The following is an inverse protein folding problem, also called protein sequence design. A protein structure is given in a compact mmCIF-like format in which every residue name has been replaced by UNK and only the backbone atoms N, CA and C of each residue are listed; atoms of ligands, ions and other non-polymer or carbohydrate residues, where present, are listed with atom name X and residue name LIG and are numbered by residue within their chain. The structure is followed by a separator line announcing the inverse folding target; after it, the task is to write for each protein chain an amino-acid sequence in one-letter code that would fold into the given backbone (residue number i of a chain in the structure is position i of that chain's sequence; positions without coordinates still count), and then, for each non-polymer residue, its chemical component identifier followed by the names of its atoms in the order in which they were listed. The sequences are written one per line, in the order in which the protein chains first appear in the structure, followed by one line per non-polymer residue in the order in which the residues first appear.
data_IF_840992429194
#
_entry.id   IF_840992429194
#
_cell.length_a   1.000
_cell.length_b   1.000
_cell.length_c   1.000
_cell.angle_alpha   90.00
_cell.angle_beta   90.00
_cell.angle_gamma   90.00
#
_symmetry.space_group_name_H-M   'P 1'
#
loop_
_entity.id
_entity.type
_entity.pdbx_description
1 polymer ?
#
# COMPACT_ATOMS: atom_id res chain seq x y z
N UNK A 1 7.49 4.02 4.85
CA UNK A 1 5.88 3.32 4.54
C UNK A 1 5.08 3.55 5.68
N UNK A 2 3.69 3.96 5.52
CA UNK A 2 2.21 3.66 6.60
C UNK A 2 1.60 2.57 6.11
N UNK A 3 1.05 1.92 7.01
CA UNK A 3 0.10 1.00 6.75
C UNK A 3 -1.13 1.22 7.64
N UNK A 4 -2.46 1.48 7.62
CA UNK A 4 -3.26 1.91 8.37
C UNK A 4 -4.91 0.93 8.11
N UNK A 5 -4.81 0.12 9.00
CA UNK A 5 -5.87 -1.05 8.75
C UNK A 5 -7.12 -0.71 9.34
N UNK A 6 -7.95 -0.67 9.14
CA UNK A 6 -9.11 -0.34 9.31
C UNK A 6 -9.71 0.93 10.14
N UNK A 7 -8.76 1.76 10.01
CA UNK A 7 -8.41 3.63 10.54
C UNK A 7 -7.54 2.71 11.85
N UNK A 8 -6.68 2.13 12.35
CA UNK A 8 -6.06 2.04 12.86
C UNK A 8 -4.22 1.70 11.91
N UNK A 9 -4.11 2.61 12.83
CA UNK A 9 -2.24 2.48 11.94
C UNK A 9 -1.42 0.89 12.32
N UNK A 10 -1.35 0.68 11.89
CA UNK A 10 -0.44 -0.84 11.70
C UNK A 10 1.43 -0.62 11.72
N UNK A 11 1.64 0.08 11.24
CA UNK A 11 3.09 -0.29 10.30
C UNK A 11 3.11 1.23 10.15
N UNK A 12 4.23 2.03 10.65
CA UNK A 12 5.12 3.36 10.08
C UNK A 12 6.38 2.81 10.69
N UNK A 13 7.28 2.93 8.66
CA UNK A 13 8.68 2.68 8.62
C UNK A 13 8.88 2.55 7.65
N UNK A 14 10.80 2.33 7.61
CA UNK A 14 11.31 1.44 6.19
C UNK A 14 11.34 0.07 6.17
N UNK A 15 10.13 -0.32 4.74
CA UNK A 15 10.52 -1.63 4.39
C UNK A 15 11.80 -2.00 3.90
N UNK A 16 12.64 -2.45 4.62
CA UNK A 16 14.04 -2.62 4.07
C UNK A 16 13.88 -3.95 2.92
N UNK A 17 14.90 -3.83 2.32
CA UNK A 17 14.58 -4.78 0.65
C UNK A 17 14.89 -6.38 1.39
N UNK A 18 13.99 -7.26 0.66
CA UNK A 18 13.46 -8.33 0.82
C UNK A 18 12.13 -8.53 1.74
N UNK A 19 12.17 -7.65 2.74
CA UNK A 19 11.12 -7.80 3.28
C UNK A 19 9.88 -7.81 2.74
N UNK A 20 9.08 -9.32 2.95
CA UNK A 20 7.38 -8.98 2.67
C UNK A 20 6.54 -8.79 3.66
N UNK A 21 5.20 -8.49 3.65
CA UNK A 21 4.18 -8.48 4.51
C UNK A 21 2.86 -8.42 4.20
N UNK A 22 1.98 -8.85 5.00
CA UNK A 22 0.85 -9.01 4.48
C UNK A 22 -0.42 -8.09 5.44
N UNK A 23 -1.25 -7.43 4.96
CA UNK A 23 -2.28 -6.96 5.73
C UNK A 23 -3.42 -7.42 5.54
N UNK A 24 -4.51 -7.33 6.61
CA UNK A 24 -5.89 -7.72 6.34
C UNK A 24 -6.78 -6.82 6.83
N UNK A 25 -7.57 -5.89 5.90
CA UNK A 25 -9.29 -5.22 6.66
C UNK A 25 -9.92 -5.64 6.38
N UNK A 26 -10.88 -5.25 7.31
CA UNK A 26 -12.67 -5.60 7.01
C UNK A 26 -12.76 -4.42 5.91
N UNK A 27 -12.73 -3.04 5.96
CA UNK A 27 -13.58 -1.73 5.62
C UNK A 27 -12.46 -1.29 4.84
N UNK A 28 -11.31 -1.04 5.39
CA UNK A 28 -10.29 -0.39 4.87
C UNK A 28 -8.69 -0.67 4.77
N UNK A 29 -7.89 -0.74 3.83
CA UNK A 29 -6.74 -0.22 3.48
C UNK A 29 -6.22 0.66 3.37
N UNK A 30 -5.73 1.43 4.00
CA UNK A 30 -4.58 2.55 3.77
C UNK A 30 -2.96 2.17 3.37
N UNK A 31 -2.55 2.60 2.44
CA UNK A 31 -0.98 2.24 2.26
C UNK A 31 -0.40 3.40 1.95
N UNK A 32 1.02 4.17 2.00
CA UNK A 32 1.60 5.43 1.81
C UNK A 32 3.05 4.95 1.63
N UNK A 33 3.29 5.17 0.49
CA UNK A 33 5.13 4.69 0.02
C UNK A 33 5.93 6.24 -0.35
N UNK A 34 6.96 5.86 0.18
CA UNK A 34 7.37 7.60 -0.25
C UNK A 34 8.46 7.33 -1.42
N UNK A 35 8.87 5.76 -1.54
CA UNK A 35 9.58 5.90 -2.82
C UNK A 35 8.94 4.25 -3.66
N UNK A 36 7.41 4.57 -3.97
CA UNK A 36 6.59 3.85 -4.11
C UNK A 36 6.78 2.76 -5.55
N UNK A 37 8.05 3.03 -6.68
CA UNK A 37 8.41 2.70 -7.30
C UNK A 37 9.53 0.92 -6.73
N UNK A 38 10.18 1.58 -5.28
CA UNK A 38 10.45 0.14 -4.82
C UNK A 38 9.65 -0.53 -3.64
N UNK A 39 8.22 -0.85 -4.03
CA UNK A 39 7.60 -1.98 -3.10
C UNK A 39 6.36 -2.14 -4.37
N UNK A 40 6.44 -3.39 -4.11
CA UNK A 40 5.54 -4.67 -5.05
C UNK A 40 4.57 -4.71 -4.42
N UNK A 41 3.02 -4.46 -4.66
CA UNK A 41 2.02 -4.69 -3.99
C UNK A 41 1.16 -5.84 -4.53
N UNK A 42 0.45 -6.79 -4.09
CA UNK A 42 -0.63 -7.62 -4.72
C UNK A 42 -1.89 -7.05 -3.24
N UNK A 43 -2.91 -7.37 -4.40
CA UNK A 43 -4.31 -7.10 -3.47
C UNK A 43 -5.09 -8.60 -3.84
N UNK A 44 -5.64 -9.09 -2.73
CA UNK A 44 -6.77 -9.77 -3.34
C UNK A 44 -5.85 -10.98 -3.81
N UNK A 45 -4.68 -11.12 -3.58
CA UNK A 45 -4.39 -12.69 -3.99
C UNK A 45 -3.71 -12.75 -5.93
N UNK A 46 -4.19 -11.19 -6.34
CA UNK A 46 -3.71 -10.91 -7.65
C UNK A 46 -2.73 -10.68 -8.01
N UNK A 47 -2.31 -10.07 -9.49
CA UNK A 47 -0.75 -10.20 -9.57
C UNK A 47 0.21 -9.23 -9.11
N UNK A 48 1.19 -9.34 -9.00
CA UNK A 48 1.73 -8.34 -7.84
C UNK A 48 2.59 -7.48 -9.46
N UNK A 49 2.30 -5.84 -8.66
CA UNK A 49 2.67 -4.66 -9.39
C UNK A 49 3.36 -4.15 -8.58
N UNK A 50 4.19 -3.14 -9.36
CA UNK A 50 5.05 -1.76 -8.32
C UNK A 50 3.88 -0.63 -8.25
N UNK A 51 3.86 -0.34 -6.92
CA UNK A 51 3.11 0.01 -6.28
C UNK A 51 3.00 1.69 -6.70
N UNK A 52 3.45 2.62 -7.31
CA UNK A 52 4.17 3.38 -8.23
C UNK A 52 5.69 3.18 -9.00
N UNK A 53 5.90 4.81 -9.56
CA UNK A 53 6.71 4.93 -10.09
C UNK A 53 8.01 5.66 -9.61
N UNK A 54 9.20 5.22 -9.68
CA UNK A 54 10.58 5.16 -9.04
C UNK A 54 10.67 6.58 -8.19
N UNK A 55 10.76 7.05 -7.38
CA UNK A 55 10.75 8.03 -5.98
C UNK A 55 9.47 8.79 -6.45
N UNK A 56 8.22 8.34 -6.19
CA UNK A 56 6.83 8.81 -6.10
C UNK A 56 6.70 8.23 -4.91
N UNK A 57 6.11 9.10 -4.16
CA UNK A 57 5.55 9.74 -3.01
C UNK A 57 3.88 9.53 -3.36
N UNK A 58 3.11 8.04 -3.16
CA UNK A 58 2.19 7.66 -3.60
C UNK A 58 1.32 6.90 -2.11
N UNK A 59 -0.36 7.28 -1.91
CA UNK A 59 -1.01 6.80 -1.23
C UNK A 59 -2.70 6.22 -2.15
N UNK A 60 -2.80 4.72 -1.69
CA UNK A 60 -3.89 3.86 -2.20
C UNK A 60 -4.76 4.10 -1.03
N UNK A 61 -6.09 3.84 -1.18
CA UNK A 61 -7.35 3.39 -0.14
C UNK A 61 -7.81 2.21 -0.86
N UNK A 62 -8.17 1.20 -0.17
CA UNK A 62 -8.27 -0.15 -0.54
C UNK A 62 -9.95 -0.74 0.06
N UNK A 63 -11.15 -0.08 -0.27
CA UNK A 63 -11.80 -0.47 0.26
C UNK A 63 -12.49 -1.60 -0.17
N UNK A 64 -13.06 -2.25 0.72
CA UNK A 64 -13.98 -3.77 0.53
C UNK A 64 -14.98 -3.81 -1.11
N UNK A 65 -15.49 -2.72 -1.51
CA UNK A 65 -15.93 -2.70 -2.31
C UNK A 65 -15.52 -1.97 -3.65
N UNK A 66 -14.64 -1.36 -3.36
CA UNK A 66 -13.43 -0.69 -4.93
C UNK A 66 -11.72 -0.73 -4.41
N UNK A 67 -11.06 -0.93 -5.48
CA UNK A 67 -9.95 -0.82 -5.64
C UNK A 67 -9.50 0.50 -6.10
N UNK A 68 -9.16 1.64 -5.61
CA UNK A 68 -9.19 3.23 -5.69
C UNK A 68 -7.49 3.62 -5.73
N UNK A 69 -6.93 3.42 -6.88
CA UNK A 69 -5.52 3.94 -6.61
C UNK A 69 -5.53 5.57 -7.29
N UNK A 70 -5.80 6.30 -6.16
CA UNK A 70 -5.89 7.50 -6.18
C UNK A 70 -4.60 8.39 -7.35
N UNK A 71 -4.86 9.25 -8.38
CA UNK A 71 -3.79 10.35 -8.77
C UNK A 71 -3.28 11.06 -8.06
N UNK A 72 -1.98 11.15 -7.34
CA UNK A 72 -1.16 12.07 -6.86
C UNK A 72 -1.09 13.54 -7.52
N UNK A 73 -1.87 14.67 -6.74
CA UNK A 73 -2.27 15.67 -7.84
C UNK A 73 -0.52 16.70 -7.29
#
# INVERSE_FOLDING_TARGET
MKVIVDGKSEFEGILNKGTQRTWQAQKELILRAGNAGAVMTSVNQGVEQPFGSLGEVKEITLSKNQVQIAPTN
#
